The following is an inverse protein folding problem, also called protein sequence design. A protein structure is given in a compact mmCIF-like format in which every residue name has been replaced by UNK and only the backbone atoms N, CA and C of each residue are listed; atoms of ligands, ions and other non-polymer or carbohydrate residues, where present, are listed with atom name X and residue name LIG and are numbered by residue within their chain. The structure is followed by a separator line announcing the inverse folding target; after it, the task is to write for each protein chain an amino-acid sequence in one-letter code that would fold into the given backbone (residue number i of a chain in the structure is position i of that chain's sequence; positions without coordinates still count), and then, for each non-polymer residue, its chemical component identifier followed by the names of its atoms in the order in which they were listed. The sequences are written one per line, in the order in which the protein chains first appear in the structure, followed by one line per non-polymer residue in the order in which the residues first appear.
data_IF_719856918342
#
_entry.id   IF_719856918342
#
_cell.length_a   1.000
_cell.length_b   1.000
_cell.length_c   1.000
_cell.angle_alpha   90.00
_cell.angle_beta   90.00
_cell.angle_gamma   90.00
#
_symmetry.space_group_name_H-M   'P 1'
#
loop_
_entity.id
_entity.type
_entity.pdbx_description
1 polymer ?
#
# COMPACT_ATOMS: atom_id res chain seq x y z
N UNK A 1 3.70 26.69 -7.76
CA UNK A 1 5.08 25.93 -8.07
C UNK A 1 4.89 24.99 -7.05
N UNK A 2 5.23 23.71 -7.78
CA UNK A 2 5.22 22.69 -6.64
C UNK A 2 6.87 22.36 -6.21
N UNK A 3 7.38 22.04 -5.24
CA UNK A 3 8.92 22.15 -4.99
C UNK A 3 9.27 20.72 -5.84
N UNK A 4 10.36 20.65 -6.41
CA UNK A 4 11.07 19.62 -6.71
C UNK A 4 11.11 18.42 -6.10
N UNK A 5 10.26 17.13 -6.34
CA UNK A 5 10.25 16.35 -4.88
C UNK A 5 11.85 15.39 -5.64
N UNK A 6 12.56 15.24 -4.31
CA UNK A 6 13.84 14.77 -4.06
C UNK A 6 13.40 13.59 -3.81
N UNK A 7 13.92 12.55 -4.46
CA UNK A 7 13.89 11.23 -3.88
C UNK A 7 15.03 10.67 -3.20
N UNK A 8 15.75 10.11 -2.36
CA UNK A 8 16.23 9.29 -1.46
C UNK A 8 17.02 8.30 -2.60
N UNK A 9 17.66 7.31 -2.51
CA UNK A 9 18.53 6.62 -2.92
C UNK A 9 17.70 5.52 -3.17
N UNK A 10 17.19 5.23 -1.97
CA UNK A 10 16.62 3.75 -1.75
C UNK A 10 14.86 3.99 -2.53
N UNK A 11 14.10 5.07 -2.47
CA UNK A 11 12.73 5.40 -3.23
C UNK A 11 13.50 5.42 -4.91
N UNK A 12 14.32 5.72 -5.27
CA UNK A 12 14.50 5.93 -6.54
C UNK A 12 15.01 4.56 -7.13
N UNK A 13 15.65 3.65 -6.84
CA UNK A 13 15.51 2.42 -6.86
C UNK A 13 14.59 1.82 -7.00
N UNK A 14 13.32 1.83 -5.80
CA UNK A 14 12.29 1.36 -5.49
C UNK A 14 11.52 1.59 -6.80
N UNK A 15 11.22 2.79 -7.70
CA UNK A 15 10.41 3.34 -8.19
C UNK A 15 11.49 2.91 -10.21
N UNK A 16 12.69 2.86 -10.15
CA UNK A 16 13.34 2.45 -11.64
C UNK A 16 12.86 0.75 -11.41
N UNK A 17 12.64 0.18 -10.44
CA UNK A 17 12.66 -1.63 -10.26
C UNK A 17 11.55 -1.79 -10.68
N UNK A 18 10.30 -0.73 -10.51
CA UNK A 18 8.74 -1.08 -11.08
C UNK A 18 8.22 -0.60 -11.93
N UNK A 19 8.98 0.65 -12.58
CA UNK A 19 9.08 0.84 -14.14
C UNK A 19 10.02 0.07 -15.01
N UNK A 20 10.64 -0.80 -15.06
CA UNK A 20 11.49 -1.47 -15.45
C UNK A 20 10.87 -2.96 -15.21
N UNK A 21 10.13 -3.20 -14.80
CA UNK A 21 9.90 -4.98 -14.82
C UNK A 21 9.44 -5.22 -16.03
N UNK A 22 9.60 -6.40 -16.66
CA UNK A 22 8.97 -7.23 -17.96
C UNK A 22 7.65 -7.03 -17.77
N UNK A 23 7.44 -7.06 -18.67
CA UNK A 23 5.88 -8.16 -19.04
C UNK A 23 5.56 -9.08 -18.84
N UNK A 24 4.53 -9.34 -17.62
CA UNK A 24 4.33 -10.18 -17.17
C UNK A 24 2.99 -10.41 -16.05
N UNK A 25 1.97 -11.57 -16.00
CA UNK A 25 1.85 -11.47 -14.71
C UNK A 25 2.12 -11.46 -13.49
N UNK A 26 2.83 -11.59 -13.15
CA UNK A 26 3.54 -10.76 -12.11
C UNK A 26 3.68 -9.46 -12.00
N UNK A 27 3.95 -8.74 -12.86
CA UNK A 27 4.21 -7.12 -13.23
C UNK A 27 2.72 -6.64 -12.99
N UNK A 28 1.77 -6.96 -13.53
CA UNK A 28 -0.07 -6.75 -13.54
C UNK A 28 -0.06 -6.61 -11.96
N UNK A 29 0.25 -7.84 -11.08
CA UNK A 29 -0.32 -8.06 -10.08
C UNK A 29 0.51 -6.66 -8.95
N UNK A 30 1.60 -6.92 -9.36
CA UNK A 30 2.45 -5.87 -8.45
C UNK A 30 1.88 -4.10 -8.85
N UNK A 31 1.48 -3.72 -10.18
CA UNK A 31 1.25 -2.88 -10.30
C UNK A 31 -0.41 -2.22 -9.75
N UNK A 32 -1.56 -3.13 -9.61
CA UNK A 32 -2.47 -3.24 -8.88
C UNK A 32 -2.16 -3.17 -7.36
N UNK A 33 -1.72 -3.85 -7.21
CA UNK A 33 -1.21 -3.66 -5.84
C UNK A 33 -0.95 -2.33 -4.95
N UNK A 34 0.03 -2.04 -6.09
CA UNK A 34 0.88 -0.45 -5.83
C UNK A 34 -0.25 0.72 -6.28
N UNK A 35 -1.48 0.98 -7.23
CA UNK A 35 -2.68 1.00 -7.20
C UNK A 35 -3.60 1.23 -6.22
N UNK A 36 -4.04 -0.07 -5.24
CA UNK A 36 -5.06 -0.12 -4.67
C UNK A 36 -4.04 0.56 -3.34
N UNK A 37 -3.23 0.40 -2.53
CA UNK A 37 -2.28 1.19 -1.50
C UNK A 37 -2.39 2.60 -1.99
N UNK A 38 -1.88 3.34 -2.99
CA UNK A 38 -1.82 4.78 -3.37
C UNK A 38 -3.19 5.47 -3.33
N UNK A 39 -3.92 4.16 -3.54
CA UNK A 39 -5.47 4.88 -3.74
C UNK A 39 -5.91 4.81 -2.09
N UNK A 40 -5.69 3.45 -1.28
CA UNK A 40 -5.91 4.08 0.04
C UNK A 40 -5.04 4.92 1.04
N UNK A 41 -3.73 5.19 0.22
CA UNK A 41 -3.15 6.38 1.31
C UNK A 41 -4.02 7.72 0.56
N UNK A 42 -3.80 7.73 -0.85
CA UNK A 42 -5.14 9.13 -0.57
C UNK A 42 -5.99 9.50 0.26
N UNK A 43 -6.84 8.32 0.93
CA UNK A 43 -8.30 8.34 1.13
C UNK A 43 -8.23 7.14 2.37
N UNK A 44 -7.52 7.40 2.97
CA UNK A 44 -7.64 5.81 4.29
C UNK A 44 -8.73 6.00 5.22
N UNK A 45 -9.68 5.42 4.65
CA UNK A 45 -11.14 5.14 4.89
C UNK A 45 -11.64 4.33 4.38
N UNK A 46 -11.74 3.07 5.86
CA UNK A 46 -12.43 2.15 5.08
C UNK A 46 -13.82 2.64 5.14
N UNK A 47 -14.42 1.62 3.81
CA UNK A 47 -15.33 1.74 2.83
C UNK A 47 -16.57 1.46 3.84
N UNK A 48 -16.34 0.25 5.11
CA UNK A 48 -17.08 -0.51 5.77
C UNK A 48 -17.86 0.09 6.78
N UNK A 49 -18.79 -0.06 7.15
CA UNK A 49 -19.33 0.47 8.60
C UNK A 49 -18.74 -0.55 9.43
N UNK A 50 -18.47 0.00 10.75
CA UNK A 50 -18.31 -0.81 12.30
C UNK A 50 -19.67 -1.21 12.43
N UNK A 51 -19.49 -1.86 13.41
CA UNK A 51 -20.64 -3.19 14.09
C UNK A 51 -21.73 -2.01 14.04
N UNK A 52 -21.27 -1.01 15.18
CA UNK A 52 -22.62 -0.08 14.79
C UNK A 52 -23.07 0.78 13.99
N UNK A 53 -22.62 0.75 12.84
CA UNK A 53 -23.11 1.66 11.64
C UNK A 53 -21.92 2.85 11.59
N UNK A 54 -20.90 3.49 11.76
CA UNK A 54 -20.17 4.33 12.00
C UNK A 54 -18.97 3.66 11.13
N UNK A 55 -18.62 5.22 10.21
CA UNK A 55 -17.65 4.49 9.27
C UNK A 55 -15.94 4.52 9.86
N UNK A 56 -15.07 4.03 9.78
CA UNK A 56 -13.98 4.13 10.25
C UNK A 56 -13.01 5.24 10.68
N UNK A 57 -13.11 5.95 11.31
CA UNK A 57 -12.32 7.25 11.31
C UNK A 57 -10.90 7.29 10.85
N UNK A 58 -10.52 5.95 11.61
CA UNK A 58 -8.98 6.02 11.26
C UNK A 58 -8.86 4.56 10.92
N UNK A 59 -7.53 3.94 10.02
CA UNK A 59 -7.29 3.17 9.88
C UNK A 59 -6.48 2.02 10.72
N UNK A 60 -6.23 2.71 12.08
CA UNK A 60 -6.25 1.64 13.10
C UNK A 60 -7.43 1.41 13.86
N UNK A 61 -8.43 1.55 13.51
CA UNK A 61 -9.90 0.73 13.71
C UNK A 61 -9.98 -0.80 13.52
N UNK A 62 -10.89 -1.03 14.72
CA UNK A 62 -10.70 -2.69 14.87
C UNK A 62 -12.05 -3.09 13.85
N UNK A 63 -11.69 -3.19 12.28
CA UNK A 63 -12.64 -3.59 11.48
C UNK A 63 -11.78 -4.75 10.80
N UNK A 64 -13.00 -5.57 10.73
CA UNK A 64 -12.03 -6.99 9.96
C UNK A 64 -10.91 -7.27 8.65
N UNK A 65 -11.51 -6.18 7.69
CA UNK A 65 -10.68 -5.49 6.86
C UNK A 65 -9.62 -4.79 7.33
N UNK A 66 -9.43 -4.02 7.99
CA UNK A 66 -7.89 -3.08 8.28
C UNK A 66 -7.31 -4.15 8.99
N UNK A 67 -7.89 -4.79 9.91
CA UNK A 67 -6.88 -6.24 9.99
C UNK A 67 -6.42 -7.29 9.08
N UNK A 68 -7.00 -7.32 8.56
CA UNK A 68 -6.59 -8.02 7.49
C UNK A 68 -5.93 -7.46 6.14
N UNK A 69 -5.99 -6.26 5.92
CA UNK A 69 -4.65 -5.58 5.20
C UNK A 69 -3.24 -5.39 6.24
N UNK A 70 -3.53 -5.02 7.84
CA UNK A 70 -2.68 -4.90 8.75
C UNK A 70 -1.45 -6.27 8.78
N UNK A 71 -2.86 -7.39 8.59
CA UNK A 71 -1.81 -8.89 8.82
C UNK A 71 -1.31 -9.51 7.73
N UNK A 72 -1.59 -8.89 6.39
CA UNK A 72 -1.07 -9.04 5.15
C UNK A 72 0.74 -8.18 5.00
N UNK A 73 0.41 -6.88 5.23
CA UNK A 73 1.90 -6.02 5.42
C UNK A 73 2.83 -6.47 6.80
N UNK A 74 2.34 -6.98 7.66
CA UNK A 74 3.07 -7.45 8.68
C UNK A 74 3.57 -9.11 8.23
N UNK A 75 2.83 -10.31 7.26
CA UNK A 75 3.47 -11.39 6.85
C UNK A 75 4.42 -11.27 5.68
N UNK A 76 4.11 -9.56 5.17
CA UNK A 76 5.53 -9.04 3.84
C UNK A 76 6.72 -8.39 4.51
N UNK A 77 6.55 -8.09 5.09
CA UNK A 77 7.23 -7.78 6.59
C UNK A 77 8.32 -8.52 6.98
N UNK A 78 7.69 -9.51 7.19
CA UNK A 78 8.70 -10.84 7.82
C UNK A 78 8.97 -11.96 6.76
N UNK A 79 9.03 -11.29 5.71
CA UNK A 79 9.36 -12.39 4.11
C UNK A 79 10.48 -11.60 3.51
N UNK A 80 10.34 -10.33 3.46
CA UNK A 80 10.85 -9.31 2.57
C UNK A 80 12.61 -9.76 3.79
N UNK A 81 13.61 -10.09 2.79
CA UNK A 81 15.18 -10.22 3.71
C UNK A 81 15.28 -8.70 3.87
N UNK A 82 15.31 -8.20 5.23
CA UNK A 82 16.81 -7.27 5.37
C UNK A 82 18.04 -7.20 5.38
N UNK A 83 18.34 -6.49 4.19
CA UNK A 83 19.36 -6.35 3.79
C UNK A 83 20.09 -5.46 4.22
#
# INVERSE_FOLDING_TARGET
MQEPLTLSDAERRMILTLRNMPDSPLRDRVLRLVEDVLAFARNPRCHEMQADGVPCERPEADCDQCQVVTALLATLEGRVPRG
#
